data_IF_659576837194
#
_entry.id   IF_659576837194
#
_cell.length_a   1.000
_cell.length_b   1.000
_cell.length_c   1.000
_cell.angle_alpha   90.00
_cell.angle_beta   90.00
_cell.angle_gamma   90.00
#
_symmetry.space_group_name_H-M   'P 1'
#
loop_
_entity.id
_entity.type
_entity.pdbx_description
1 polymer ?
#
# COMPACT_ATOMS: atom_id res chain seq x y z
N UNK A 1 -5.53 11.44 -17.40
CA UNK A 1 -5.15 10.06 -16.98
C UNK A 1 -5.66 8.92 -17.80
N UNK A 2 -5.27 7.71 -18.97
CA UNK A 2 -5.23 6.88 -19.53
C UNK A 2 -5.78 5.81 -18.49
N UNK A 3 -7.10 5.27 -18.58
CA UNK A 3 -7.73 3.74 -17.68
C UNK A 3 -6.20 2.87 -18.08
N UNK A 4 -5.83 2.95 -18.77
CA UNK A 4 -4.58 1.71 -18.81
C UNK A 4 -3.55 2.37 -18.12
N UNK A 5 -2.61 3.56 -18.38
CA UNK A 5 -1.59 4.17 -17.41
C UNK A 5 -2.05 4.28 -15.47
N UNK A 6 -3.24 4.25 -15.42
CA UNK A 6 -3.31 3.97 -14.05
C UNK A 6 -3.45 2.73 -13.26
N UNK A 7 -3.78 1.89 -14.19
CA UNK A 7 -3.44 0.25 -14.36
C UNK A 7 -2.05 0.05 -13.84
N UNK A 8 -1.34 0.38 -15.07
CA UNK A 8 -0.47 -0.13 -15.21
C UNK A 8 0.44 0.50 -13.76
N UNK A 9 0.07 1.63 -13.18
CA UNK A 9 0.90 2.47 -12.03
C UNK A 9 0.14 1.47 -10.82
N UNK A 10 -0.94 1.10 -10.67
CA UNK A 10 -1.69 0.08 -9.30
C UNK A 10 -0.70 -0.88 -9.25
N UNK A 11 -0.26 -1.93 -10.62
CA UNK A 11 0.38 -2.91 -10.73
C UNK A 11 1.11 -2.78 -10.40
N UNK A 12 2.03 -1.91 -10.75
CA UNK A 12 3.81 -1.76 -10.40
C UNK A 12 4.07 -1.11 -8.76
N UNK A 13 2.87 -0.30 -8.51
CA UNK A 13 2.76 -0.40 -6.34
C UNK A 13 2.67 -1.26 -5.95
N UNK A 14 2.22 -2.25 -6.61
CA UNK A 14 1.54 -3.51 -5.92
C UNK A 14 2.99 -4.18 -5.76
N UNK A 15 3.49 -4.69 -6.84
CA UNK A 15 5.21 -5.18 -7.21
C UNK A 15 5.94 -4.30 -5.84
N UNK A 16 5.93 -3.02 -6.17
CA UNK A 16 7.29 -2.55 -4.63
C UNK A 16 6.34 -2.96 -3.60
N UNK A 17 5.31 -3.44 -3.42
CA UNK A 17 4.55 -3.52 -2.05
C UNK A 17 4.82 -5.02 -1.54
N UNK A 18 4.88 -5.82 -2.90
CA UNK A 18 6.14 -7.26 -2.81
C UNK A 18 7.49 -7.19 -2.36
N UNK A 19 8.27 -6.38 -3.28
CA UNK A 19 9.67 -5.92 -2.82
C UNK A 19 9.76 -5.63 -1.43
N UNK A 20 9.52 -4.58 -1.37
CA UNK A 20 9.60 -4.22 0.39
C UNK A 20 9.12 -4.94 1.35
N UNK A 21 7.98 -5.61 1.14
CA UNK A 21 7.51 -7.05 2.34
C UNK A 21 8.66 -7.76 2.27
N UNK A 22 9.16 -8.74 0.87
CA UNK A 22 10.56 -9.21 0.82
C UNK A 22 12.05 -8.39 1.57
N UNK A 23 12.26 -7.40 1.58
CA UNK A 23 13.16 -6.58 2.31
C UNK A 23 12.50 -6.77 4.04
N UNK A 24 11.53 -6.61 4.25
CA UNK A 24 11.04 -6.48 5.76
C UNK A 24 11.39 -7.26 6.20
N UNK A 25 11.03 -9.34 5.62
CA UNK A 25 11.16 -10.37 6.11
C UNK A 25 12.64 -10.89 6.04
N UNK A 26 13.11 -10.62 4.91
CA UNK A 26 14.73 -11.36 4.71
C UNK A 26 15.71 -10.01 4.67
N UNK A 27 15.62 -9.21 6.02
CA UNK A 27 16.21 -7.98 5.60
C UNK A 27 18.51 -8.84 5.66
N UNK A 28 18.87 -9.05 4.52
CA UNK A 28 20.39 -8.79 4.71
C UNK A 28 20.95 -8.27 5.43
N UNK A 29 20.40 -7.01 6.12
CA UNK A 29 21.44 -5.68 6.48
C UNK A 29 19.88 -5.10 7.54
N UNK A 30 20.62 -4.34 8.58
CA UNK A 30 19.44 -3.37 9.48
C UNK A 30 19.06 -2.47 8.53
N UNK A 31 19.45 -1.48 7.91
CA UNK A 31 18.82 -0.53 6.51
C UNK A 31 18.53 -1.18 5.68
N UNK A 32 18.26 -2.37 5.10
CA UNK A 32 17.00 -2.63 4.24
C UNK A 32 15.74 -3.10 4.61
N UNK A 33 15.59 -3.19 6.03
CA UNK A 33 14.64 -3.65 6.92
C UNK A 33 14.07 -1.91 7.18
N UNK A 34 14.99 -1.32 7.48
CA UNK A 34 14.36 0.06 7.18
C UNK A 34 13.78 1.16 5.88
N UNK A 35 14.66 0.13 4.68
CA UNK A 35 14.15 0.92 3.30
C UNK A 35 12.97 0.20 3.06
N UNK A 36 12.66 -1.34 3.54
CA UNK A 36 11.93 -1.76 3.25
C UNK A 36 10.59 -1.41 3.85
N UNK A 37 10.40 -0.46 4.97
CA UNK A 37 9.30 -0.22 5.80
C UNK A 37 8.96 1.35 5.28
N UNK A 38 10.16 1.88 4.64
CA UNK A 38 9.56 3.22 3.85
C UNK A 38 9.43 2.92 2.32
N UNK A 39 9.71 1.88 2.00
CA UNK A 39 8.75 1.42 0.47
C UNK A 39 7.71 0.61 0.26
N UNK A 40 7.38 0.25 1.43
CA UNK A 40 5.97 -0.30 1.64
C UNK A 40 5.62 1.03 2.22
N UNK A 41 5.83 2.14 3.22
CA UNK A 41 4.58 3.25 3.10
C UNK A 41 4.56 3.64 2.05
N UNK A 42 5.78 4.06 1.30
CA UNK A 42 5.43 5.04 -0.06
C UNK A 42 4.30 4.54 -0.94
N UNK A 43 4.34 2.94 -1.30
CA UNK A 43 3.89 2.13 -1.94
C UNK A 43 2.64 2.08 -2.29
N UNK A 44 2.14 1.77 -0.44
CA UNK A 44 0.71 1.85 0.12
C UNK A 44 0.07 3.53 -0.07
N UNK A 45 0.50 4.53 0.58
CA UNK A 45 0.02 5.53 0.11
C UNK A 45 -0.12 6.39 -1.33
N UNK A 46 0.81 6.14 -2.56
CA UNK A 46 0.66 6.38 -3.42
C UNK A 46 -0.69 5.48 -4.04
N UNK A 47 -0.54 4.20 -3.68
CA UNK A 47 -1.76 3.60 -4.58
C UNK A 47 -3.21 4.03 -4.05
N UNK A 48 -3.59 4.48 -2.81
CA UNK A 48 -4.35 4.83 -2.31
C UNK A 48 -5.12 6.38 -2.87
N UNK A 49 -3.71 7.18 -2.93
CA UNK A 49 -3.77 8.95 -3.71
C UNK A 49 -4.47 8.04 -4.89
N UNK A 50 -3.88 7.50 -5.67
CA UNK A 50 -4.20 7.18 -6.89
C UNK A 50 -5.67 6.66 -7.27
N UNK A 51 -5.65 5.68 -6.45
CA UNK A 51 -6.96 4.62 -6.34
C UNK A 51 -8.29 5.72 -5.66
N UNK A 52 -8.05 6.73 -4.75
CA UNK A 52 -9.10 7.71 -4.31
C UNK A 52 -9.30 9.05 -5.61
N UNK A 53 -8.42 9.09 -6.24
CA UNK A 53 -8.55 10.03 -7.61
C UNK A 53 -9.87 9.48 -8.45
N UNK A 54 -10.60 9.70 -8.72
CA UNK A 54 -11.65 9.61 -8.84
C UNK A 54 -11.75 9.94 -10.65
N UNK A 55 -11.87 9.16 -11.57
CA UNK A 55 -11.52 9.07 -12.87
C UNK A 55 -12.78 9.57 -13.48
N UNK A 56 -13.67 9.61 -12.86
CA UNK A 56 -15.24 9.85 -13.60
C UNK A 56 -16.36 9.85 -12.71
N UNK A 57 -16.77 10.86 -11.95
CA UNK A 57 -17.61 11.03 -11.41
C UNK A 57 -19.56 11.18 -12.14
N UNK A 58 -19.83 9.73 -11.63
CA UNK A 58 -21.08 9.68 -12.63
C UNK A 58 -22.19 9.85 -12.08
N UNK A 59 -22.00 9.12 -10.32
CA UNK A 59 -23.47 8.93 -9.47
C UNK A 59 -22.64 9.61 -8.20
N UNK A 60 -23.31 9.74 -7.38
CA UNK A 60 -23.04 9.56 -5.78
C UNK A 60 -23.26 8.47 -5.18
N UNK A 61 -23.82 7.18 -5.41
CA UNK A 61 -23.88 5.94 -5.13
C UNK A 61 -22.47 5.14 -5.71
N UNK A 62 -21.71 5.14 -6.50
CA UNK A 62 -20.68 4.59 -7.08
C UNK A 62 -19.38 5.17 -6.65
N UNK A 63 -19.07 6.68 -5.68
CA UNK A 63 -18.57 7.47 -5.09
C UNK A 63 -18.69 6.63 -3.60
N UNK A 64 -19.65 6.45 -3.42
CA UNK A 64 -19.53 5.94 -1.72
C UNK A 64 -19.01 4.43 -1.57
N UNK A 65 -19.60 3.14 -2.35
CA UNK A 65 -19.32 2.05 -3.02
C UNK A 65 -17.84 2.19 -3.15
N UNK A 66 -17.01 2.82 -4.01
CA UNK A 66 -15.61 3.22 -4.63
C UNK A 66 -14.91 3.89 -2.88
N UNK A 67 -15.72 4.65 -2.45
CA UNK A 67 -15.18 4.99 -1.03
C UNK A 67 -14.77 3.81 0.02
N UNK A 68 -15.56 3.05 0.04
CA UNK A 68 -15.67 2.30 1.19
C UNK A 68 -14.85 1.05 0.38
N UNK A 69 -15.15 0.58 -0.38
CA UNK A 69 -13.95 -0.50 -0.52
C UNK A 69 -12.12 0.03 -0.59
N UNK A 70 -12.31 1.35 -0.80
CA UNK A 70 -10.71 2.14 -0.90
C UNK A 70 -10.80 2.07 1.06
N UNK A 71 -11.80 2.52 1.17
CA UNK A 71 -10.88 2.39 3.22
C UNK A 71 -10.83 1.04 3.33
N UNK A 72 -11.82 -0.19 3.24
CA UNK A 72 -11.32 -0.72 3.62
C UNK A 72 -9.93 -1.89 2.99
N UNK A 73 -9.32 -1.45 1.97
CA UNK A 73 -7.95 -2.10 2.04
C UNK A 73 -6.98 -0.97 2.21
N UNK A 74 -7.17 0.53 2.68
CA UNK A 74 -6.32 0.91 3.65
C UNK A 74 -6.27 0.69 5.31
N UNK A 75 -7.87 -0.01 5.42
CA UNK A 75 -8.02 -0.29 6.73
C UNK A 75 -7.36 -1.53 6.75
N UNK A 76 -6.91 -2.34 6.14
CA UNK A 76 -6.24 -4.23 6.17
C UNK A 76 -5.02 -3.96 6.09
N UNK A 77 -4.25 -2.78 5.04
CA UNK A 77 -2.74 -2.87 4.97
C UNK A 77 -2.69 -2.03 6.16
N UNK A 78 -2.88 -1.28 6.69
CA UNK A 78 -2.32 -0.53 8.22
C UNK A 78 -2.84 -1.65 8.97
N UNK A 79 -3.74 -1.92 9.21
CA UNK A 79 -3.72 -3.11 10.43
C UNK A 79 -2.31 -4.22 10.35
N UNK A 80 -2.55 -4.58 8.91
CA UNK A 80 -1.15 -5.73 8.59
C UNK A 80 0.36 -5.41 9.02
N UNK A 81 0.27 -3.96 8.44
CA UNK A 81 1.63 -2.86 9.08
C UNK A 81 1.53 -3.27 10.29
N UNK A 82 0.81 -2.45 11.28
CA UNK A 82 0.78 -2.62 12.91
C UNK A 82 0.85 -3.99 13.18
N UNK A 83 0.17 -5.08 12.59
CA UNK A 83 0.44 -6.38 13.36
C UNK A 83 1.81 -6.72 13.33
N UNK A 84 2.27 -6.29 11.72
CA UNK A 84 3.87 -6.92 11.60
C UNK A 84 4.70 -6.55 12.11
N UNK A 85 4.67 -4.64 12.77
CA UNK A 85 5.59 -4.03 13.55
C UNK A 85 5.78 -4.52 15.15
N UNK A 86 4.09 -4.74 15.48
CA UNK A 86 4.32 -4.93 17.07
C UNK A 86 5.19 -6.24 17.07
N UNK A 87 4.84 -7.44 16.28
CA UNK A 87 5.36 -8.63 15.81
C UNK A 87 6.93 -8.81 16.02
N UNK A 88 7.44 -8.01 15.07
CA UNK A 88 9.05 -7.77 14.90
C UNK A 88 9.52 -7.09 15.83
N UNK A 89 8.39 -6.13 16.88
CA UNK A 89 9.53 -5.51 17.80
C UNK A 89 10.54 -6.20 18.49
N UNK A 90 9.88 -7.39 19.10
CA UNK A 90 10.64 -7.62 20.19
C UNK A 90 12.15 -8.54 19.56
N UNK A 91 12.11 -9.17 18.36
CA UNK A 91 13.16 -9.59 17.84
C UNK A 91 14.05 -8.42 17.17
N UNK A 92 14.25 -7.10 16.68
CA UNK A 92 14.64 -6.38 16.16
C UNK A 92 15.16 -5.38 17.60
N UNK A 93 14.64 -5.43 19.23
CA UNK A 93 15.43 -4.41 19.75
C UNK A 93 16.20 -5.58 20.94
#
# INVERSE_FOLDING_TARGET
>A
MGRVTRRFIEELLIILGLISLLLIFQPVERTMYTIGWGILLFSTLSYVIFTLTPSQIASTKDLVKNYFKTLLIVLIVVLGFLLISIMLTPYLV
#
